data_IF_470564835612
#
_entry.id   IF_470564835612
#
_cell.length_a   1.000
_cell.length_b   1.000
_cell.length_c   1.000
_cell.angle_alpha   90.00
_cell.angle_beta   90.00
_cell.angle_gamma   90.00
#
_symmetry.space_group_name_H-M   'P 1'
#
loop_
_entity.id
_entity.type
_entity.pdbx_description
1 polymer ?
#
# COMPACT_ATOMS: atom_id res chain seq x y z
N UNK A 1 -18.47 -40.16 -24.22
CA UNK A 1 -17.23 -39.73 -23.63
C UNK A 1 -17.75 -38.14 -23.07
N UNK A 2 -17.42 -37.14 -22.07
CA UNK A 2 -18.04 -36.05 -22.01
C UNK A 2 -16.95 -35.20 -22.53
N UNK A 3 -17.56 -34.16 -23.04
CA UNK A 3 -16.65 -32.56 -23.14
C UNK A 3 -16.57 -32.14 -22.10
N UNK A 4 -14.87 -31.96 -22.09
CA UNK A 4 -14.38 -31.24 -20.83
C UNK A 4 -14.27 -29.84 -21.62
N UNK A 5 -15.51 -29.29 -21.12
CA UNK A 5 -15.30 -27.49 -21.07
C UNK A 5 -14.16 -27.04 -20.31
N UNK A 6 -13.19 -27.25 -20.48
CA UNK A 6 -12.14 -26.01 -20.02
C UNK A 6 -12.91 -24.91 -19.91
N UNK A 7 -13.76 -23.95 -19.00
CA UNK A 7 -13.79 -22.64 -18.90
C UNK A 7 -11.99 -22.07 -18.93
N UNK A 8 -12.55 -21.33 -20.14
CA UNK A 8 -10.99 -19.88 -19.94
C UNK A 8 -11.55 -19.16 -19.22
N UNK A 9 -11.85 -19.36 -17.84
CA UNK A 9 -11.46 -18.56 -16.60
C UNK A 9 -10.19 -17.50 -16.87
N UNK A 10 -10.86 -15.92 -16.65
CA UNK A 10 -9.54 -15.47 -16.30
C UNK A 10 -9.34 -15.76 -14.95
N UNK A 11 -7.68 -16.11 -15.02
CA UNK A 11 -6.82 -16.75 -13.83
C UNK A 11 -6.54 -15.46 -13.14
N UNK A 12 -6.62 -15.20 -11.52
CA UNK A 12 -6.40 -14.08 -11.05
C UNK A 12 -4.60 -15.01 -10.52
N UNK A 13 -3.91 -13.74 -10.02
CA UNK A 13 -2.56 -14.13 -9.30
C UNK A 13 -2.65 -13.66 -8.28
N UNK A 14 -2.21 -14.10 -7.29
CA UNK A 14 -2.17 -13.69 -5.57
C UNK A 14 -0.66 -14.21 -5.30
N UNK A 15 0.17 -13.47 -4.20
CA UNK A 15 0.93 -13.82 -3.53
C UNK A 15 1.34 -13.05 -1.80
N UNK A 16 1.74 -13.39 -0.94
CA UNK A 16 2.34 -12.80 -0.20
C UNK A 16 3.44 -11.39 -0.74
N UNK A 17 3.04 -10.13 0.24
CA UNK A 17 4.28 -9.43 -0.71
C UNK A 17 5.31 -9.40 0.51
N UNK A 18 6.39 -9.64 -0.17
CA UNK A 18 8.01 -9.90 0.94
C UNK A 18 8.03 -8.71 1.65
N UNK A 19 8.65 -9.13 2.65
CA UNK A 19 9.30 -7.55 3.30
C UNK A 19 8.44 -6.81 3.90
N UNK A 20 7.16 -7.23 4.08
CA UNK A 20 6.28 -5.75 4.22
C UNK A 20 5.92 -6.54 6.24
N UNK A 21 5.62 -4.99 7.14
CA UNK A 21 5.22 -5.37 8.24
C UNK A 21 3.72 -4.26 8.57
N UNK A 22 3.61 -4.74 9.66
CA UNK A 22 1.68 -4.19 10.05
C UNK A 22 1.82 -3.04 11.18
N UNK A 23 1.72 -1.74 11.41
CA UNK A 23 1.77 -1.56 12.28
C UNK A 23 0.20 -1.04 12.47
N UNK A 24 -0.44 -0.89 13.84
CA UNK A 24 -2.02 -0.76 14.05
C UNK A 24 -1.70 0.60 15.10
N UNK A 25 -2.79 1.87 14.25
CA UNK A 25 -2.72 2.75 15.17
C UNK A 25 -4.50 3.35 15.47
N UNK A 26 -4.51 3.22 16.91
CA UNK A 26 -5.75 3.29 16.95
C UNK A 26 -6.06 4.14 18.23
N UNK A 27 -7.81 4.56 18.60
CA UNK A 27 -8.39 5.41 19.23
C UNK A 27 -8.94 6.47 18.62
N UNK A 28 -9.65 7.06 19.92
CA UNK A 28 -10.54 8.63 19.39
C UNK A 28 -9.79 9.68 18.62
N UNK A 29 -8.30 10.01 18.74
CA UNK A 29 -8.03 10.71 17.71
C UNK A 29 -6.82 10.26 16.91
N UNK A 30 -7.16 8.86 16.31
CA UNK A 30 -6.36 8.43 15.43
C UNK A 30 -6.37 8.63 14.10
N UNK A 31 -7.87 9.34 13.51
CA UNK A 31 -7.90 10.26 12.20
C UNK A 31 -6.83 11.50 12.29
N UNK A 32 -7.48 12.21 13.29
CA UNK A 32 -6.30 13.39 13.23
C UNK A 32 -5.39 13.46 13.24
N UNK A 33 -4.71 12.29 14.43
CA UNK A 33 -2.92 12.08 14.17
C UNK A 33 -2.57 11.62 13.14
N UNK A 34 -2.64 11.12 12.34
CA UNK A 34 -2.65 10.23 11.42
C UNK A 34 -2.95 11.34 10.07
N UNK A 35 -3.66 11.95 9.82
CA UNK A 35 -3.88 13.12 8.60
C UNK A 35 -2.66 14.06 9.28
N UNK A 36 -2.37 14.70 10.17
CA UNK A 36 -1.32 15.83 9.74
C UNK A 36 0.29 14.48 9.46
N UNK A 37 0.08 13.09 9.52
CA UNK A 37 1.21 12.90 9.78
C UNK A 37 1.82 12.22 8.25
N UNK A 38 0.96 12.26 7.30
CA UNK A 38 0.80 11.53 6.27
C UNK A 38 0.24 12.34 5.14
N UNK A 39 0.88 12.08 3.50
CA UNK A 39 0.42 13.22 2.76
C UNK A 39 -1.04 12.76 1.59
N UNK A 40 -1.28 11.38 1.91
CA UNK A 40 -2.52 11.94 1.71
C UNK A 40 -3.97 11.47 2.39
N UNK A 41 -5.12 12.37 2.31
CA UNK A 41 -6.07 11.84 3.01
C UNK A 41 -6.59 10.53 3.54
N UNK A 42 -6.41 10.70 4.69
CA UNK A 42 -6.96 9.38 5.47
C UNK A 42 -8.78 9.26 5.92
N UNK A 43 -9.16 10.53 5.84
CA UNK A 43 -10.71 10.94 6.56
C UNK A 43 -11.67 9.53 5.96
N UNK A 44 -12.30 9.08 6.16
CA UNK A 44 -13.75 8.14 5.69
C UNK A 44 -14.40 8.87 4.60
N UNK A 45 -14.24 8.99 3.02
CA UNK A 45 -15.19 9.35 2.53
C UNK A 45 -16.60 8.70 2.47
N UNK A 46 -17.25 9.24 2.96
CA UNK A 46 -18.58 8.66 2.49
C UNK A 46 -19.41 7.57 3.43
N UNK A 47 -20.56 7.54 4.01
CA UNK A 47 -20.98 6.27 5.17
C UNK A 47 -21.23 5.20 4.37
N UNK A 48 -20.56 4.48 3.52
CA UNK A 48 -20.71 3.08 3.04
C UNK A 48 -19.30 1.89 3.13
N UNK A 49 -18.54 2.06 2.61
CA UNK A 49 -17.49 1.27 2.57
C UNK A 49 -15.87 2.23 3.69
N UNK A 50 -15.53 0.48 3.67
CA UNK A 50 -14.09 0.75 4.61
C UNK A 50 -12.83 0.98 4.08
N UNK A 51 -12.96 2.13 3.02
CA UNK A 51 -12.06 2.23 2.22
C UNK A 51 -10.57 3.04 3.00
N UNK A 52 -9.12 2.47 2.58
CA UNK A 52 -8.24 3.23 3.12
C UNK A 52 -7.63 3.86 1.87
N UNK A 53 -6.03 3.88 1.55
CA UNK A 53 -5.57 5.37 0.99
C UNK A 53 -3.80 4.36 0.90
N UNK A 54 -3.11 4.69 -0.78
CA UNK A 54 -1.97 4.53 -0.42
C UNK A 54 -1.24 6.36 0.52
N UNK A 55 -0.44 6.21 0.79
CA UNK A 55 0.20 7.40 1.50
C UNK A 55 1.83 7.30 1.54
N UNK A 56 2.65 8.50 2.15
CA UNK A 56 3.76 8.65 2.41
C UNK A 56 3.83 9.70 3.64
N UNK A 57 4.70 8.89 4.62
CA UNK A 57 5.30 9.92 5.65
C UNK A 57 6.98 10.62 5.28
N UNK A 58 6.34 11.73 4.76
CA UNK A 58 7.85 12.54 4.90
C UNK A 58 8.32 13.37 5.75
N UNK A 59 9.86 13.80 5.96
CA UNK A 59 10.69 14.29 6.88
C UNK A 59 9.95 15.84 6.61
N UNK A 60 10.22 16.43 8.07
CA UNK A 60 9.88 18.14 7.74
C UNK A 60 10.53 19.04 6.12
N UNK A 61 11.56 18.33 5.94
CA UNK A 61 12.06 18.94 4.58
C UNK A 61 11.40 18.19 3.48
N UNK A 62 10.48 17.01 3.34
CA UNK A 62 9.44 17.06 1.90
C UNK A 62 10.74 16.02 1.32
N UNK A 63 11.57 14.99 2.26
CA UNK A 63 11.69 13.77 1.71
C UNK A 63 11.03 12.64 2.33
N UNK A 64 10.87 11.75 1.36
CA UNK A 64 10.08 10.43 2.24
C UNK A 64 10.80 9.66 3.01
N UNK A 65 10.13 9.53 3.58
CA UNK A 65 10.65 8.39 5.13
C UNK A 65 10.51 7.15 4.67
N UNK A 66 9.08 6.86 4.87
CA UNK A 66 8.47 5.48 4.13
C UNK A 66 6.70 5.88 3.80
N UNK A 67 6.78 4.84 2.30
CA UNK A 67 5.20 5.07 1.95
C UNK A 67 4.55 3.52 2.79
N UNK A 68 3.48 3.81 2.83
CA UNK A 68 2.02 3.15 3.77
C UNK A 68 0.87 2.65 2.79
N UNK A 69 0.69 1.43 2.46
CA UNK A 69 -0.82 1.65 2.53
C UNK A 69 -1.79 1.82 4.20
N UNK A 70 -2.53 1.97 4.21
CA UNK A 70 -3.46 2.54 5.09
C UNK A 70 -4.42 1.88 5.28
N UNK A 71 -5.45 0.91 5.90
CA UNK A 71 -6.08 0.47 5.84
C UNK A 71 -6.73 1.23 7.01
N UNK A 72 -8.52 1.48 6.58
CA UNK A 72 -9.09 2.01 7.93
C UNK A 72 -9.98 0.36 8.23
N UNK A 73 -9.84 0.60 9.66
CA UNK A 73 -9.74 -0.95 10.68
C UNK A 73 -10.77 -0.66 11.32
N UNK A 74 -12.27 -1.33 11.79
CA UNK A 74 -12.96 -1.19 13.05
C UNK A 74 -12.60 -2.77 13.55
N UNK A 75 -13.02 -2.71 14.58
CA UNK A 75 -12.68 -3.58 15.92
C UNK A 75 -13.96 -5.21 15.42
N UNK A 76 -13.31 -6.32 15.62
CA UNK A 76 -14.14 -7.53 15.18
C UNK A 76 -14.17 -7.79 13.84
N UNK A 77 -13.86 -6.72 12.58
CA UNK A 77 -13.83 -7.19 11.75
C UNK A 77 -12.71 -8.26 11.32
N UNK A 78 -11.69 -8.31 11.35
CA UNK A 78 -10.67 -9.56 11.08
C UNK A 78 -10.71 -11.34 12.52
N UNK A 79 -11.26 -11.30 13.40
CA UNK A 79 -11.36 -11.81 14.07
C UNK A 79 -9.94 -11.52 15.59
N UNK A 80 -8.56 -11.09 14.67
CA UNK A 80 -8.30 -11.09 15.70
C UNK A 80 -7.18 -9.08 15.41
N UNK A 81 -6.27 -8.98 16.57
CA UNK A 81 -5.94 -7.31 16.15
C UNK A 81 -6.52 -6.56 17.36
N UNK A 82 -6.17 -5.16 16.93
CA UNK A 82 -7.17 -3.95 17.98
C UNK A 82 -8.07 -4.24 18.53
N UNK A 83 -8.64 -3.60 20.13
CA UNK A 83 -10.33 -3.71 19.81
C UNK A 83 -10.79 -3.01 20.13
N UNK A 84 -10.21 -1.37 19.12
CA UNK A 84 -10.18 -0.18 18.88
C UNK A 84 -10.40 0.21 17.65
N UNK A 85 -11.43 0.98 16.90
CA UNK A 85 -11.17 1.22 15.29
C UNK A 85 -9.91 2.26 15.47
N UNK A 86 -9.64 2.45 14.08
CA UNK A 86 -8.41 3.08 13.76
C UNK A 86 -7.50 2.56 12.03
N UNK A 87 -6.14 2.52 11.90
CA UNK A 87 -6.19 2.48 10.95
C UNK A 87 -5.03 0.57 11.11
N UNK A 88 -4.97 0.11 10.09
CA UNK A 88 -3.61 -0.81 10.10
C UNK A 88 -2.72 0.00 9.09
N UNK A 89 -1.34 0.23 9.45
CA UNK A 89 -0.19 0.44 8.06
C UNK A 89 0.70 -0.84 7.50
N UNK A 90 0.12 -0.88 6.50
CA UNK A 90 1.38 -1.99 5.42
C UNK A 90 2.69 -0.94 5.09
N UNK A 91 3.49 -1.26 5.94
CA UNK A 91 4.75 -0.85 6.04
C UNK A 91 5.73 -1.61 5.25
N UNK A 92 6.66 -1.20 4.56
CA UNK A 92 8.41 -1.85 4.46
C UNK A 92 8.97 -2.56 6.10
N UNK A 93 9.20 -3.82 5.89
CA UNK A 93 9.66 -4.48 7.38
C UNK A 93 10.76 -3.52 8.31
N UNK A 94 11.81 -2.89 7.37
CA UNK A 94 12.50 -2.03 8.25
C UNK A 94 11.92 -0.10 8.51
N UNK A 95 10.74 -0.21 7.91
CA UNK A 95 10.43 0.65 8.20
C UNK A 95 9.79 1.02 9.75
N UNK A 96 9.23 -0.65 9.75
CA UNK A 96 7.94 -0.28 11.11
C UNK A 96 8.68 0.14 12.60
N UNK A 97 10.15 0.12 13.01
CA UNK A 97 10.53 0.62 13.54
C UNK A 97 10.92 1.60 13.68
N UNK A 98 10.80 2.39 12.90
CA UNK A 98 11.65 4.08 12.43
C UNK A 98 10.14 4.56 12.29
N UNK A 99 8.86 3.93 12.39
CA UNK A 99 7.94 4.54 11.41
C UNK A 99 6.94 4.73 13.25
N UNK A 100 7.11 4.09 13.74
CA UNK A 100 6.58 3.90 14.98
C UNK A 100 7.05 4.93 16.39
N UNK A 101 8.61 4.70 16.29
CA UNK A 101 9.34 5.66 16.72
C UNK A 101 9.03 7.40 16.46
N UNK A 102 8.80 7.65 15.07
CA UNK A 102 8.08 8.94 14.43
C UNK A 102 7.00 9.06 14.90
N UNK A 103 5.92 7.73 14.98
CA UNK A 103 4.48 8.42 15.31
C UNK A 103 4.50 8.69 16.83
N UNK A 104 5.46 8.14 17.50
CA UNK A 104 5.46 7.99 19.34
C UNK A 104 5.99 9.59 19.55
N UNK A 105 7.02 10.47 18.92
CA UNK A 105 7.48 11.58 18.70
C UNK A 105 6.44 13.02 18.61
N UNK A 106 5.43 12.47 17.55
CA UNK A 106 4.36 13.38 17.93
C UNK A 106 3.13 13.22 18.52
N UNK A 107 3.01 11.90 19.11
CA UNK A 107 2.08 11.40 19.63
C UNK A 107 1.63 12.41 21.06
N UNK A 108 2.39 13.59 21.37
CA UNK A 108 2.19 14.22 22.38
C UNK A 108 0.72 15.02 22.94
N UNK A 109 0.12 14.11 24.00
CA UNK A 109 -1.44 14.20 24.29
C UNK A 109 -2.55 13.95 23.10
N UNK A 110 -2.04 13.04 22.27
CA UNK A 110 -3.59 12.16 21.38
C UNK A 110 -3.66 11.21 22.12
N UNK A 111 -4.52 10.76 22.13
CA UNK A 111 -4.95 9.69 22.32
C UNK A 111 -5.00 8.49 21.56
N UNK A 112 -4.07 8.20 21.35
CA UNK A 112 -3.81 6.98 20.55
C UNK A 112 -2.60 6.05 20.84
N UNK A 113 -3.17 4.48 20.55
CA UNK A 113 -2.21 3.39 20.79
C UNK A 113 -1.20 2.65 19.52
N UNK A 114 -0.05 2.89 19.33
CA UNK A 114 0.79 2.47 17.97
C UNK A 114 0.78 1.14 18.74
N UNK A 115 1.02 0.04 17.99
CA UNK A 115 1.40 -1.45 17.88
C UNK A 115 2.20 -2.06 16.90
N UNK A 116 3.10 -3.00 16.88
CA UNK A 116 3.63 -3.43 15.75
C UNK A 116 2.69 -4.83 15.65
N UNK A 117 2.16 -4.93 14.41
CA UNK A 117 1.37 -6.25 14.30
C UNK A 117 1.80 -7.14 13.49
N UNK A 118 3.07 -6.66 12.82
CA UNK A 118 3.82 -7.76 12.18
C UNK A 118 3.55 -9.14 11.99
N UNK A 119 3.74 -9.80 13.23
CA UNK A 119 3.36 -11.13 13.39
C UNK A 119 1.92 -11.55 13.65
N UNK A 120 0.90 -10.45 13.56
CA UNK A 120 -0.34 -10.74 13.79
C UNK A 120 -1.02 -10.91 12.15
N UNK A 121 -0.69 -10.03 11.00
CA UNK A 121 -1.40 -9.64 9.93
C UNK A 121 -0.05 -10.10 9.12
N UNK A 122 -0.43 -10.36 7.59
CA UNK A 122 0.13 -10.56 6.49
C UNK A 122 -0.23 -9.94 5.44
N UNK A 123 0.65 -9.29 4.62
CA UNK A 123 0.55 -8.67 3.41
C UNK A 123 0.24 -9.14 2.48
N UNK A 124 -0.83 -8.97 1.51
CA UNK A 124 -0.94 -9.85 -0.13
C UNK A 124 -1.14 -9.00 -0.91
N UNK A 125 -0.55 -9.21 -2.08
CA UNK A 125 -1.08 -8.35 -3.96
C UNK A 125 -2.12 -9.72 -4.15
N UNK A 126 -3.22 -9.81 -5.19
CA UNK A 126 -3.79 -9.66 -5.98
C UNK A 126 -3.95 -9.34 -7.25
N UNK A 127 -3.49 -9.75 -8.31
CA UNK A 127 -4.02 -8.90 -9.47
C UNK A 127 -4.66 -9.88 -11.08
N UNK A 128 -5.46 -9.36 -11.80
CA UNK A 128 -5.40 -10.03 -12.94
C UNK A 128 -4.89 -10.47 -14.12
N UNK A 129 -4.18 -11.78 -14.67
CA UNK A 129 -3.60 -12.16 -15.80
C UNK A 129 -4.39 -11.84 -16.96
N UNK A 130 -5.40 -11.04 -17.37
CA UNK A 130 -6.33 -10.91 -18.31
C UNK A 130 -6.57 -9.15 -17.76
N UNK A 131 -6.11 -8.22 -18.73
CA UNK A 131 -7.11 -6.78 -18.88
C UNK A 131 -8.57 -6.99 -19.02
N UNK A 132 -9.49 -6.27 -18.27
CA UNK A 132 -10.44 -6.18 -18.41
C UNK A 132 -11.32 -5.77 -17.13
N UNK A 133 -12.39 -5.26 -16.85
CA UNK A 133 -13.06 -4.89 -16.11
C UNK A 133 -13.35 -6.27 -14.50
N UNK A 134 -13.37 -7.10 -14.85
CA UNK A 134 -13.16 -8.04 -14.17
C UNK A 134 -11.46 -8.13 -13.34
N UNK A 135 -10.88 -7.52 -13.91
CA UNK A 135 -9.20 -7.19 -12.25
C UNK A 135 -9.78 -6.61 -11.37
N UNK A 136 -10.93 -5.31 -11.84
CA UNK A 136 -11.56 -5.07 -10.43
C UNK A 136 -12.40 -5.02 -9.63
N UNK A 137 -12.29 -6.51 -9.98
CA UNK A 137 -13.41 -7.18 -8.58
C UNK A 137 -13.10 -7.89 -7.35
N UNK A 138 -13.58 -7.26 -6.24
CA UNK A 138 -12.38 -7.29 -4.88
C UNK A 138 -12.66 -8.63 -4.79
N UNK A 139 -11.77 -9.61 -4.29
CA UNK A 139 -11.56 -10.59 -4.08
C UNK A 139 -12.87 -11.44 -3.43
N UNK A 140 -13.55 -12.55 -3.70
CA UNK A 140 -14.50 -13.17 -2.73
C UNK A 140 -13.20 -14.33 -1.99
N UNK A 141 -12.80 -13.70 -1.15
CA UNK A 141 -12.39 -14.78 0.06
C UNK A 141 -13.49 -14.79 0.88
N UNK A 142 -13.43 -16.35 1.53
CA UNK A 142 -14.01 -16.88 2.70
C UNK A 142 -13.72 -16.89 3.94
N UNK A 143 -12.46 -15.77 3.91
CA UNK A 143 -11.83 -15.38 4.98
C UNK A 143 -12.09 -13.98 5.60
N UNK A 144 -11.87 -13.34 7.14
CA UNK A 144 -12.33 -12.19 6.86
C UNK A 144 -11.03 -11.31 6.62
N UNK A 145 -11.30 -10.12 5.51
CA UNK A 145 -9.91 -9.16 5.35
C UNK A 145 -10.30 -7.84 4.71
N UNK A 146 -9.47 -7.10 4.44
CA UNK A 146 -8.82 -5.49 4.45
C UNK A 146 -8.59 -5.88 2.61
N UNK A 147 -9.20 -5.20 2.41
CA UNK A 147 -8.95 -4.95 0.73
C UNK A 147 -8.70 -3.39 0.51
N UNK A 148 -7.85 -3.22 -0.54
CA UNK A 148 -7.52 -2.00 -1.12
C UNK A 148 -7.25 -1.93 -2.73
N UNK A 149 -8.13 -1.07 -3.42
CA UNK A 149 -7.45 -1.05 -4.81
C UNK A 149 -6.08 -0.30 -4.88
N UNK A 150 -4.98 -1.20 -5.41
CA UNK A 150 -3.58 -0.48 -5.84
C UNK A 150 -3.85 0.88 -6.24
N UNK A 151 -3.57 2.04 -6.32
CA UNK A 151 -3.59 2.83 -6.62
C UNK A 151 -2.54 3.50 -7.71
N UNK A 152 -1.12 2.86 -7.35
CA UNK A 152 0.05 3.44 -7.91
C UNK A 152 0.43 3.07 -9.06
N UNK A 153 -0.33 1.98 -10.12
CA UNK A 153 -0.65 1.89 -11.35
C UNK A 153 -1.68 1.01 -12.13
N UNK A 154 -1.66 1.60 -12.82
CA UNK A 154 -3.06 0.76 -13.71
C UNK A 154 -2.84 -0.95 -13.72
N UNK A 155 -4.26 -1.71 -13.31
CA UNK A 155 -4.40 -3.00 -13.41
C UNK A 155 -2.77 -3.83 -12.23
N UNK A 156 -2.70 -2.71 -11.49
CA UNK A 156 -1.73 -3.52 -10.20
C UNK A 156 -2.72 -4.50 -9.30
N UNK A 157 -3.96 -4.45 -9.27
CA UNK A 157 -4.94 -5.22 -8.72
C UNK A 157 -5.28 -4.33 -7.33
N UNK A 158 -5.91 -5.68 -6.31
CA UNK A 158 -5.42 -5.62 -4.97
C UNK A 158 -4.73 -5.49 -3.67
N UNK A 159 -4.25 -4.97 -2.80
CA UNK A 159 -3.78 -4.91 -1.55
C UNK A 159 -4.30 -5.52 -0.54
N UNK A 160 -3.75 -6.92 -0.28
CA UNK A 160 -5.12 -7.26 0.95
C UNK A 160 -4.18 -7.81 2.25
N UNK A 161 -4.93 -7.16 3.39
CA UNK A 161 -4.69 -7.68 4.84
C UNK A 161 -5.57 -8.80 5.46
N UNK A 162 -4.78 -9.57 6.10
CA UNK A 162 -5.39 -11.39 6.37
C UNK A 162 -4.53 -11.41 7.37
N UNK A 163 -5.09 -12.24 8.95
CA UNK A 163 -4.19 -12.88 10.17
C UNK A 163 -3.42 -13.59 9.58
N UNK A 164 -2.57 -13.83 9.93
CA UNK A 164 -1.19 -14.10 9.83
C UNK A 164 -1.56 -15.66 9.74
N UNK A 165 -2.72 -16.38 10.73
CA UNK A 165 -2.60 -17.79 10.57
C UNK A 165 -4.12 -18.37 9.36
N UNK A 166 -3.58 -17.23 8.80
CA UNK A 166 -4.69 -17.35 7.36
C UNK A 166 -4.24 -18.79 5.85
N UNK A 167 -4.11 -19.78 6.32
CA UNK A 167 -3.89 -20.62 5.18
C UNK A 167 -4.38 -20.91 3.90
N UNK A 168 -3.66 -20.18 2.60
CA UNK A 168 -4.42 -19.94 1.79
C UNK A 168 -5.66 -20.04 1.34
N UNK A 169 -5.90 -18.49 1.74
CA UNK A 169 -7.88 -18.67 1.57
C UNK A 169 -8.56 -18.57 0.15
N UNK A 170 -8.17 -18.55 -1.02
CA UNK A 170 -8.26 -18.43 -2.37
C UNK A 170 -9.23 -18.91 -2.84
N UNK A 171 -10.04 -18.71 -3.38
CA UNK A 171 -11.32 -19.38 -4.12
C UNK A 171 -10.64 -20.19 -5.91
N UNK A 172 -11.62 -20.78 -6.39
CA UNK A 172 -11.55 -21.68 -7.13
C UNK A 172 -10.59 -20.61 -8.83
N UNK A 173 -9.83 -20.59 -9.25
CA UNK A 173 -9.50 -19.35 -10.21
C UNK A 173 -8.51 -18.55 -9.78
N UNK A 174 -8.07 -18.33 -9.19
CA UNK A 174 -6.78 -18.07 -8.39
C UNK A 174 -5.36 -18.65 -8.25
N UNK A 175 -4.61 -18.34 -8.84
CA UNK A 175 -2.94 -18.94 -8.56
C UNK A 175 -2.24 -18.34 -7.42
N UNK A 176 -1.64 -18.81 -6.53
CA UNK A 176 -1.01 -18.31 -6.06
C UNK A 176 0.59 -18.19 -6.48
N UNK A 177 1.44 -17.56 -6.86
CA UNK A 177 2.64 -17.37 -7.33
C UNK A 177 4.00 -16.69 -6.12
N UNK A 178 4.87 -17.38 -6.69
CA UNK A 178 6.08 -16.44 -5.73
C UNK A 178 5.90 -14.68 -5.51
N UNK A 179 6.58 -14.62 -4.46
CA UNK A 179 6.91 -13.07 -4.51
C UNK A 179 7.58 -12.50 -5.37
N UNK A 180 8.66 -12.65 -5.90
CA UNK A 180 9.24 -12.43 -6.85
C UNK A 180 8.60 -11.93 -8.24
N UNK A 181 7.39 -12.84 -8.62
CA UNK A 181 6.27 -12.51 -9.28
C UNK A 181 5.70 -11.45 -9.29
N UNK A 182 5.67 -10.86 -8.08
CA UNK A 182 4.61 -9.23 -7.56
C UNK A 182 6.29 -8.60 -7.99
N UNK A 183 7.21 -8.52 -7.24
CA UNK A 183 8.70 -7.94 -7.67
C UNK A 183 8.88 -7.39 -9.16
N UNK A 184 8.84 -8.28 -10.07
CA UNK A 184 9.01 -8.61 -11.26
C UNK A 184 8.18 -7.64 -12.28
N UNK A 185 6.74 -7.75 -11.10
CA UNK A 185 5.28 -7.15 -11.82
C UNK A 185 5.43 -5.62 -11.88
N UNK A 186 6.14 -4.96 -10.70
CA UNK A 186 6.16 -3.60 -10.25
C UNK A 186 7.03 -3.34 -10.82
N UNK A 187 8.59 -3.67 -10.99
CA UNK A 187 9.69 -3.30 -11.40
C UNK A 187 8.61 -3.24 -12.98
N UNK A 188 8.21 -3.71 -14.02
CA UNK A 188 7.40 -3.63 -15.11
C UNK A 188 6.49 -2.57 -15.41
N UNK A 189 6.15 -2.45 -14.12
CA UNK A 189 4.86 -1.24 -13.88
C UNK A 189 6.10 0.41 -13.61
N UNK A 190 6.93 0.11 -13.58
CA UNK A 190 7.66 1.46 -12.98
C UNK A 190 7.26 1.63 -11.32
N UNK A 191 6.41 0.79 -10.72
CA UNK A 191 6.12 1.00 -9.13
C UNK A 191 7.02 0.79 -8.12
N UNK A 192 7.98 1.94 -7.85
CA UNK A 192 8.66 1.68 -6.62
C UNK A 192 7.78 1.12 -5.32
N UNK A 193 8.86 0.42 -4.59
CA UNK A 193 8.23 -0.07 -3.15
C UNK A 193 9.15 -0.52 -2.52
N UNK A 194 9.04 -0.20 -1.58
CA UNK A 194 10.25 -0.52 0.61
C UNK A 194 11.58 0.21 -0.30
N UNK A 195 12.36 0.06 0.70
CA UNK A 195 14.01 0.69 0.85
C UNK A 195 15.03 0.75 -0.50
N UNK A 196 14.63 -0.28 -1.16
CA UNK A 196 15.41 -0.42 -2.94
C UNK A 196 14.95 0.54 -3.72
N UNK A 197 13.88 0.68 -3.59
CA UNK A 197 13.36 1.77 -4.40
C UNK A 197 13.16 2.89 -3.85
N UNK A 198 12.73 3.55 -2.80
CA UNK A 198 12.59 4.52 -2.05
C UNK A 198 13.93 4.71 -0.87
N UNK A 199 14.99 5.30 -1.10
CA UNK A 199 15.82 6.30 -0.19
C UNK A 199 15.38 7.27 1.18
N UNK A 200 15.43 6.16 1.98
CA UNK A 200 14.61 7.27 3.34
C UNK A 200 15.33 8.54 3.72
N UNK A 201 14.33 9.29 3.80
CA UNK A 201 15.20 10.93 4.03
C UNK A 201 16.07 11.15 2.60
N UNK A 202 15.80 10.62 1.53
CA UNK A 202 16.74 11.16 0.43
C UNK A 202 15.91 11.34 -0.66
N UNK A 203 14.77 10.23 -0.84
CA UNK A 203 14.19 10.35 -2.14
C UNK A 203 12.79 11.67 -2.14
N UNK A 204 12.72 12.14 -3.36
CA UNK A 204 11.75 13.44 -3.46
C UNK A 204 10.23 12.68 -4.04
N UNK A 205 9.02 12.96 -3.29
CA UNK A 205 7.93 12.35 -3.84
C UNK A 205 7.63 11.90 -5.24
N UNK A 206 8.22 13.17 -6.08
CA UNK A 206 8.09 12.81 -7.16
C UNK A 206 8.88 12.21 -8.01
N UNK A 207 10.33 12.13 -7.39
CA UNK A 207 11.53 11.89 -8.04
C UNK A 207 11.38 9.74 -8.44
N UNK A 208 10.11 9.44 -7.22
CA UNK A 208 9.66 8.41 -6.89
C UNK A 208 7.74 8.03 -7.42
N UNK A 209 7.23 8.95 -8.07
CA UNK A 209 6.28 8.86 -8.52
C UNK A 209 5.00 9.16 -7.69
N UNK A 210 4.86 9.73 -6.34
CA UNK A 210 4.11 10.09 -5.63
C UNK A 210 2.88 10.51 -6.23
N UNK A 211 3.00 11.38 -6.47
CA UNK A 211 2.09 12.19 -7.31
C UNK A 211 1.04 11.47 -8.49
N UNK A 212 1.79 10.13 -8.96
CA UNK A 212 1.04 9.60 -10.01
C UNK A 212 0.54 8.62 -9.15
N UNK A 213 1.05 7.90 -8.19
CA UNK A 213 0.43 6.60 -7.20
C UNK A 213 0.07 7.26 -6.85
N UNK A 214 -0.97 8.56 -6.68
CA UNK A 214 -2.13 9.03 -5.36
C UNK A 214 -2.04 8.75 -3.80
N UNK A 215 -0.26 9.08 -3.88
CA UNK A 215 0.44 8.89 -2.02
C UNK A 215 0.00 10.65 -1.62
N UNK A 216 -0.35 11.38 -2.62
CA UNK A 216 -0.19 12.87 -2.00
C UNK A 216 -1.55 13.59 -2.25
N UNK A 217 -2.17 14.15 -1.57
CA UNK A 217 -3.42 14.80 -1.87
C UNK A 217 -3.32 16.37 -1.57
N UNK A 218 -2.98 17.03 -2.40
CA UNK A 218 -2.87 18.22 -3.18
C UNK A 218 -3.98 19.49 -1.98
N UNK A 219 -5.43 18.53 -1.68
CA UNK A 219 -6.35 19.83 -1.53
C UNK A 219 -6.60 19.17 0.08
N UNK A 220 -5.76 18.29 1.00
CA UNK A 220 -5.64 17.96 2.18
C UNK A 220 -5.15 19.35 3.29
N UNK A 221 -5.75 19.26 4.45
CA UNK A 221 -4.99 20.31 5.42
C UNK A 221 -3.57 20.07 5.49
N UNK A 222 -3.13 20.66 6.88
CA UNK A 222 -1.48 20.69 6.52
C UNK A 222 -0.74 19.24 7.22
N UNK A 223 0.14 19.03 6.61
CA UNK A 223 0.90 17.69 7.29
C UNK A 223 2.47 17.77 6.98
N UNK A 224 3.31 16.74 7.95
CA UNK A 224 4.60 16.82 8.32
C UNK A 224 5.42 17.18 6.38
N UNK A 225 6.08 18.07 6.13
CA UNK A 225 6.86 18.45 4.66
C UNK A 225 5.88 18.61 3.88
N UNK A 226 4.65 19.24 3.98
CA UNK A 226 3.71 19.64 3.32
C UNK A 226 4.45 21.00 2.17
N UNK A 227 5.36 21.71 2.28
CA UNK A 227 5.56 22.67 2.03
C UNK A 227 6.10 22.76 0.89
N UNK A 228 7.45 21.95 1.30
CA UNK A 228 8.29 21.45 -0.42
C UNK A 228 7.38 20.90 -1.42
N UNK A 229 6.40 19.89 -0.67
CA UNK A 229 5.68 19.30 -1.93
C UNK A 229 4.67 20.04 -2.75
N UNK A 230 3.93 20.80 -2.45
CA UNK A 230 3.11 22.14 -2.61
C UNK A 230 4.05 23.15 -3.41
N UNK A 231 4.75 23.28 -3.10
CA UNK A 231 5.71 24.33 -4.12
C UNK A 231 6.33 23.29 -5.22
N UNK A 232 6.93 22.42 -4.85
CA UNK A 232 7.19 21.80 -5.99
C UNK A 232 6.21 21.55 -7.30
N UNK A 233 4.75 21.11 -6.83
CA UNK A 233 3.69 21.03 -7.75
C UNK A 233 3.05 22.38 -8.39
N UNK A 234 3.28 23.30 -7.83
CA UNK A 234 2.73 24.40 -8.14
C UNK A 234 3.71 25.40 -9.46
N UNK A 235 5.44 25.27 -8.91
CA UNK A 235 5.91 26.06 -9.58
C UNK A 235 6.86 25.10 -10.44
N UNK A 236 7.28 23.61 -10.16
CA UNK A 236 8.62 22.89 -10.44
C UNK A 236 8.09 21.96 -11.53
N UNK A 237 9.03 22.12 -12.95
CA UNK A 237 9.28 20.98 -13.60
C UNK A 237 10.05 20.07 -12.90
N UNK A 238 9.08 18.97 -12.99
CA UNK A 238 9.73 17.77 -12.20
C UNK A 238 10.85 17.18 -13.31
N UNK A 239 12.20 17.16 -13.07
CA UNK A 239 13.56 17.13 -13.79
C UNK A 239 13.71 15.56 -13.91
N UNK A 240 13.35 14.61 -12.87
CA UNK A 240 13.93 13.60 -12.43
C UNK A 240 12.58 12.53 -12.03
N UNK A 241 12.74 11.51 -12.39
CA UNK A 241 11.36 10.09 -12.46
C UNK A 241 12.14 8.84 -11.79
N UNK A 242 11.59 7.92 -11.46
CA UNK A 242 11.98 6.71 -11.48
C UNK A 242 10.96 5.81 -12.82
N UNK A 243 12.02 5.28 -13.59
CA UNK A 243 11.12 5.08 -15.23
C UNK A 243 11.93 3.37 -14.65
N UNK A 244 10.25 2.19 -15.39
CA UNK A 244 11.31 1.33 -16.00
C UNK A 244 12.31 0.93 -16.66
N UNK A 245 13.51 0.24 -16.79
CA UNK A 245 14.12 0.23 -17.56
C UNK A 245 14.37 -1.13 -17.89
N UNK A 246 14.27 -1.85 -19.05
CA UNK A 246 14.85 -3.31 -20.18
C UNK A 246 16.23 -3.72 -20.11
N UNK A 247 17.14 -4.28 -19.67
CA UNK A 247 18.23 -4.57 -19.69
C UNK A 247 18.25 -5.11 -21.36
N UNK A 248 18.76 -4.95 -22.36
CA UNK A 248 18.80 -5.79 -23.68
C UNK A 248 20.29 -6.67 -23.98
N UNK A 249 20.66 -7.21 -23.96
CA UNK A 249 22.07 -7.77 -24.45
C UNK A 249 22.44 -7.26 -25.42
N UNK A 250 23.53 -7.00 -25.66
CA UNK A 250 24.90 -6.70 -27.23
C UNK A 250 24.59 -7.50 -28.31
N UNK A 251 24.37 -9.05 -27.60
CA UNK A 251 23.99 -9.74 -29.11
C UNK A 251 22.87 -10.30 -29.56
N UNK A 252 21.74 -9.50 -28.87
CA UNK A 252 20.55 -9.54 -29.53
C UNK A 252 20.51 -8.41 -30.75
N UNK A 253 20.25 -8.90 -31.66
CA UNK A 253 20.12 -7.77 -32.97
C UNK A 253 18.39 -7.30 -32.64
N UNK A 254 18.18 -5.90 -32.68
CA UNK A 254 16.94 -5.35 -32.44
C UNK A 254 15.59 -6.19 -32.76
#
# INVERSE_FOLDING_TARGET
MPHSTYSTGSIAQVTRVPGRGVVGLTGPDAIKFLQGLVASNVEPVGSGEVSGTYSTFLTPQGRVEREAFIFHYLPDQLGEGPKEAGFLLDLPQDGVVPIMALMNKYRLRSKVAIQDLSSVFTIWSRWSTSPGPSSSAAPFLHTPHLSLLDPRAPDMGYRLLLPSATDSPWTDGVEEVSGSAYVVRRILRGVCEGSTDIWSGISLPFDVNMDYSHAVDYRKGCYVGQELVSRTHHTGVIRKRMVPVQLIPSSADP
#
